data_IF_259803125512
#
_entry.id   IF_259803125512
#
_cell.length_a   1.000
_cell.length_b   1.000
_cell.length_c   1.000
_cell.angle_alpha   90.00
_cell.angle_beta   90.00
_cell.angle_gamma   90.00
#
_symmetry.space_group_name_H-M   'P 1'
#
loop_
_entity.id
_entity.type
_entity.pdbx_description
1 polymer ?
#
# COMPACT_ATOMS: atom_id res chain seq x y z
N UNK A 1 -11.84 19.46 23.74
CA UNK A 1 -12.88 18.37 23.48
C UNK A 1 -12.28 16.91 23.18
N UNK A 2 -13.10 15.77 23.53
CA UNK A 2 -12.29 14.19 23.23
C UNK A 2 -13.18 14.05 22.11
N UNK A 3 -12.38 12.79 21.44
CA UNK A 3 -13.49 11.87 20.13
C UNK A 3 -12.83 10.49 20.26
N UNK A 4 -14.00 9.80 20.15
CA UNK A 4 -13.88 8.05 20.60
C UNK A 4 -12.83 7.36 19.55
N UNK A 5 -12.23 6.78 20.25
CA UNK A 5 -11.10 5.84 18.77
C UNK A 5 -11.84 5.42 17.66
N UNK A 6 -13.22 4.78 18.29
CA UNK A 6 -13.95 4.38 16.64
C UNK A 6 -13.79 5.76 15.94
N UNK A 7 -14.33 6.86 16.27
CA UNK A 7 -14.46 8.20 14.95
C UNK A 7 -12.99 8.32 14.51
N UNK A 8 -12.12 8.68 15.34
CA UNK A 8 -10.86 8.47 15.30
C UNK A 8 -10.08 7.63 14.07
N UNK A 9 -10.41 6.62 14.34
CA UNK A 9 -10.00 5.75 13.06
C UNK A 9 -11.30 5.79 11.69
N UNK A 10 -11.94 5.91 12.02
CA UNK A 10 -13.10 6.13 10.89
C UNK A 10 -12.63 7.17 10.26
N UNK A 11 -12.12 8.39 10.51
CA UNK A 11 -11.62 9.50 9.84
C UNK A 11 -9.84 9.48 9.76
N UNK A 12 -9.38 8.55 10.04
CA UNK A 12 -7.91 7.80 9.18
C UNK A 12 -8.76 7.04 8.53
N UNK A 13 -9.71 6.10 7.82
CA UNK A 13 -9.54 5.16 6.99
C UNK A 13 -9.51 4.17 7.28
N UNK A 14 -8.73 3.69 8.56
CA UNK A 14 -8.29 2.97 8.68
C UNK A 14 -9.36 1.64 9.92
N UNK A 15 -8.67 0.48 9.96
CA UNK A 15 -9.63 -0.27 10.88
C UNK A 15 -9.14 0.52 12.73
N UNK A 16 -10.43 0.49 13.32
CA UNK A 16 -10.28 0.61 15.11
C UNK A 16 -9.34 -0.14 15.84
N UNK A 17 -9.17 -1.58 15.00
CA UNK A 17 -8.18 -2.87 15.47
C UNK A 17 -7.08 -2.33 15.63
N UNK A 18 -6.58 -1.80 14.36
CA UNK A 18 -4.87 -1.10 14.23
C UNK A 18 -4.73 -0.13 15.07
N UNK A 19 -5.66 0.88 15.06
CA UNK A 19 -5.51 2.59 15.67
C UNK A 19 -5.58 1.73 17.59
N UNK A 20 -6.18 0.42 18.24
CA UNK A 20 -6.07 -0.02 19.04
C UNK A 20 -4.86 -0.60 19.44
N UNK A 21 -4.10 -1.06 18.49
CA UNK A 21 -2.98 -1.58 18.54
C UNK A 21 -2.02 -1.00 18.74
N UNK A 22 -1.78 0.21 17.81
CA UNK A 22 -0.74 1.08 17.83
C UNK A 22 -0.79 1.94 19.37
N UNK A 23 -1.90 2.17 19.85
CA UNK A 23 -2.44 2.47 21.25
C UNK A 23 -1.69 1.82 22.10
N UNK A 24 -1.31 0.60 22.10
CA UNK A 24 -0.83 -0.59 23.21
C UNK A 24 0.33 -0.95 22.87
N UNK A 25 1.24 -0.62 21.85
CA UNK A 25 1.90 -1.12 21.60
C UNK A 25 3.40 -0.50 21.53
N UNK A 26 3.33 1.05 20.44
CA UNK A 26 4.45 1.64 20.95
C UNK A 26 4.20 3.11 20.75
N UNK A 27 2.66 3.43 20.71
CA UNK A 27 1.90 4.70 20.35
C UNK A 27 2.40 5.09 19.35
N UNK A 28 2.80 4.32 18.23
CA UNK A 28 2.27 5.05 17.06
C UNK A 28 2.14 4.41 15.64
N UNK A 29 1.43 5.39 14.89
CA UNK A 29 1.24 4.71 14.15
C UNK A 29 1.13 5.08 12.25
N UNK A 30 2.24 3.78 11.96
CA UNK A 30 3.07 4.48 11.05
C UNK A 30 3.80 4.80 10.82
N UNK A 31 4.77 5.16 11.83
CA UNK A 31 5.75 5.54 12.75
C UNK A 31 5.50 7.69 12.85
N UNK A 32 4.08 7.55 12.93
CA UNK A 32 3.71 9.17 12.95
C UNK A 32 3.38 8.90 15.05
N UNK A 33 3.75 9.52 15.79
CA UNK A 33 3.26 9.82 17.36
C UNK A 33 1.75 10.17 17.29
N UNK A 34 0.84 8.73 18.45
CA UNK A 34 -0.27 9.28 18.21
C UNK A 34 -0.23 10.52 19.01
N UNK A 35 -1.56 10.94 18.70
CA UNK A 35 -2.15 12.04 19.30
C UNK A 35 -2.54 11.91 21.11
N UNK A 36 -2.12 12.96 21.95
CA UNK A 36 -2.49 12.52 23.45
C UNK A 36 -3.99 11.83 23.51
N UNK A 37 -3.80 11.01 24.31
CA UNK A 37 -5.08 10.06 24.74
C UNK A 37 -4.96 9.80 26.15
N UNK A 38 -6.74 9.54 26.61
CA UNK A 38 -7.06 9.46 27.75
C UNK A 38 -8.05 8.26 27.71
N UNK A 39 -8.00 7.82 29.12
CA UNK A 39 -8.18 6.15 29.26
C UNK A 39 -9.13 6.49 30.05
N UNK A 40 -10.51 6.89 29.84
CA UNK A 40 -11.72 6.35 30.87
C UNK A 40 -11.92 5.47 31.38
N UNK A 41 -12.17 5.39 32.88
CA UNK A 41 -12.77 4.45 33.85
C UNK A 41 -14.30 3.53 32.78
N UNK A 42 -13.55 2.37 32.28
CA UNK A 42 -14.47 1.57 31.10
C UNK A 42 -14.25 1.59 30.00
N UNK A 43 -12.88 1.07 29.98
CA UNK A 43 -11.73 1.06 28.29
C UNK A 43 -12.06 1.59 27.17
N UNK A 44 -12.52 2.79 27.37
CA UNK A 44 -13.25 3.56 26.08
C UNK A 44 -11.77 4.73 26.17
N UNK A 45 -10.98 4.71 25.03
CA UNK A 45 -9.53 5.16 24.38
C UNK A 45 -10.33 5.83 23.72
N UNK A 46 -9.56 7.88 24.38
CA UNK A 46 -10.54 8.81 23.89
C UNK A 46 -9.26 10.04 23.77
N UNK A 47 -9.08 10.28 22.35
CA UNK A 47 -7.96 11.05 21.86
C UNK A 47 -8.63 12.53 21.93
N UNK A 48 -7.12 13.45 22.57
CA UNK A 48 -7.63 15.03 22.02
C UNK A 48 -8.32 15.62 21.07
N UNK A 49 -9.20 15.99 20.39
CA UNK A 49 -9.81 16.57 19.06
C UNK A 49 -8.94 16.97 18.41
N UNK A 50 -7.40 18.12 19.31
CA UNK A 50 -7.30 18.92 18.61
C UNK A 50 -5.95 18.82 18.05
N UNK A 51 -5.47 17.64 18.83
CA UNK A 51 -4.12 16.82 18.44
C UNK A 51 -4.76 15.59 17.29
N UNK A 52 -5.82 15.33 17.58
CA UNK A 52 -6.34 14.47 16.46
C UNK A 52 -6.60 14.96 14.86
N UNK A 53 -7.50 16.31 14.74
CA UNK A 53 -6.96 16.91 13.82
C UNK A 53 -5.37 17.47 13.01
N UNK A 54 -5.08 17.94 14.03
CA UNK A 54 -3.61 17.80 13.69
C UNK A 54 -2.84 16.74 12.75
N UNK A 55 -2.93 15.78 14.03
CA UNK A 55 -3.10 14.54 13.41
C UNK A 55 -3.45 13.92 11.96
N UNK A 56 -4.66 14.43 11.93
CA UNK A 56 -5.32 13.77 10.65
C UNK A 56 -4.70 14.82 9.66
N UNK A 57 -4.42 16.31 9.69
CA UNK A 57 -3.83 17.14 8.74
C UNK A 57 -2.10 16.16 8.08
N UNK A 58 -1.51 15.85 9.35
CA UNK A 58 -0.33 15.00 9.11
C UNK A 58 -0.47 14.00 8.56
N UNK A 59 -1.70 13.06 8.55
CA UNK A 59 -2.08 11.66 8.15
C UNK A 59 -2.58 11.65 6.44
N UNK A 60 -2.94 13.26 6.12
CA UNK A 60 -3.46 13.42 4.55
C UNK A 60 -1.93 13.96 3.88
N UNK A 61 -1.48 14.84 4.77
CA UNK A 61 -0.45 15.37 4.15
C UNK A 61 0.79 14.03 3.92
N UNK A 62 0.73 13.13 4.48
CA UNK A 62 1.95 12.17 4.59
C UNK A 62 2.21 11.90 2.94
N UNK A 63 3.55 11.70 2.17
CA UNK A 63 3.28 10.67 0.91
C UNK A 63 2.62 9.36 1.15
N UNK A 64 1.49 9.40 0.63
CA UNK A 64 1.04 8.01 0.54
C UNK A 64 2.13 6.94 0.07
N UNK A 65 2.83 6.19 0.83
CA UNK A 65 3.52 5.19 0.36
C UNK A 65 3.19 3.91 -0.21
N UNK A 66 1.53 4.26 -0.29
CA UNK A 66 0.78 3.14 -0.91
C UNK A 66 0.94 4.21 -3.11
N UNK A 67 1.36 3.98 -3.46
CA UNK A 67 0.76 4.58 -4.62
C UNK A 67 -0.53 4.23 -5.26
N UNK A 68 -1.42 5.69 -4.50
CA UNK A 68 -2.77 5.62 -5.21
C UNK A 68 -2.35 5.97 -7.02
N UNK A 69 -2.60 4.56 -7.92
CA UNK A 69 -2.62 4.92 -8.83
C UNK A 69 -3.43 6.15 -9.46
N UNK A 70 -2.43 7.29 -10.25
CA UNK A 70 -2.56 8.24 -10.31
C UNK A 70 -4.09 7.52 -11.76
N UNK A 71 -5.57 8.37 -11.41
CA UNK A 71 -6.74 7.91 -12.27
C UNK A 71 -6.22 7.52 -13.96
N UNK A 72 -4.81 8.73 -14.09
CA UNK A 72 -4.58 8.56 -15.65
C UNK A 72 -3.79 6.99 -15.84
N UNK A 73 -3.10 6.46 -14.95
CA UNK A 73 -1.84 5.76 -14.64
C UNK A 73 -2.71 4.35 -15.29
N UNK A 74 -2.12 4.26 -16.65
CA UNK A 74 -2.70 2.89 -17.41
C UNK A 74 -1.92 1.72 -17.06
N UNK A 75 -2.88 0.89 -16.45
CA UNK A 75 -3.35 -0.26 -16.42
C UNK A 75 -2.96 -1.55 -17.51
N UNK A 76 -2.10 -2.39 -17.34
CA UNK A 76 -1.67 -3.64 -18.24
C UNK A 76 -2.28 -4.72 -17.38
N UNK A 77 -2.66 -5.97 -18.20
CA UNK A 77 -2.98 -6.91 -17.69
C UNK A 77 -1.29 -7.98 -17.22
N UNK A 78 -1.73 -9.00 -16.68
CA UNK A 78 -1.02 -9.97 -17.07
C UNK A 78 -0.50 -10.52 -18.47
N UNK A 79 -1.56 -10.87 -18.79
CA UNK A 79 -1.30 -11.32 -20.18
C UNK A 79 -0.60 -10.09 -21.27
N UNK A 80 -1.19 -8.97 -20.92
CA UNK A 80 -0.56 -8.31 -22.06
C UNK A 80 0.83 -7.63 -21.59
N UNK A 81 1.42 -7.82 -20.31
CA UNK A 81 2.96 -7.43 -19.88
C UNK A 81 3.61 -8.84 -19.98
N UNK A 82 3.22 -9.78 -19.74
CA UNK A 82 3.45 -11.34 -20.31
C UNK A 82 4.14 -10.89 -22.20
N UNK A 83 3.36 -11.01 -22.62
CA UNK A 83 3.65 -10.53 -24.22
C UNK A 83 4.82 -9.68 -24.54
N UNK A 84 4.36 -8.39 -24.16
CA UNK A 84 5.55 -7.26 -23.87
C UNK A 84 6.85 -7.43 -23.42
N UNK A 85 6.81 -8.34 -22.11
CA UNK A 85 8.57 -8.82 -22.06
C UNK A 85 8.62 -9.96 -22.75
N UNK A 86 8.01 -10.79 -23.45
CA UNK A 86 8.36 -12.17 -23.75
C UNK A 86 8.52 -13.09 -22.88
N UNK A 87 7.62 -13.30 -21.63
CA UNK A 87 7.75 -13.82 -20.93
C UNK A 87 6.13 -15.31 -20.62
N UNK A 88 6.31 -16.34 -20.72
CA UNK A 88 5.13 -17.15 -20.51
C UNK A 88 4.23 -16.63 -19.39
N UNK A 89 3.32 -16.50 -19.67
CA UNK A 89 2.08 -15.99 -18.54
C UNK A 89 1.98 -16.90 -17.03
N UNK A 90 1.99 -18.19 -17.49
CA UNK A 90 2.25 -18.41 -15.90
C UNK A 90 3.31 -18.42 -15.16
N UNK A 91 4.93 -18.43 -15.99
CA UNK A 91 5.67 -18.01 -14.81
C UNK A 91 5.48 -16.62 -14.79
N UNK A 92 5.06 -15.46 -15.31
CA UNK A 92 4.92 -14.23 -15.06
C UNK A 92 4.08 -14.68 -13.49
N UNK A 93 3.00 -14.91 -13.32
CA UNK A 93 1.70 -15.06 -12.43
C UNK A 93 2.12 -15.93 -11.28
N UNK A 94 3.34 -17.30 -11.67
CA UNK A 94 3.84 -17.68 -10.04
C UNK A 94 4.91 -16.87 -9.65
N UNK A 95 5.36 -15.61 -10.57
CA UNK A 95 6.83 -14.88 -9.75
C UNK A 95 5.39 -13.42 -8.95
N UNK A 96 4.67 -13.38 -9.80
CA UNK A 96 4.18 -12.00 -8.99
C UNK A 96 3.35 -13.01 -7.50
N UNK A 97 2.94 -13.98 -7.77
CA UNK A 97 2.27 -14.82 -6.41
C UNK A 97 3.26 -14.71 -5.18
N UNK A 98 4.32 -15.27 -5.82
CA UNK A 98 5.56 -15.22 -4.85
C UNK A 98 6.13 -14.63 -4.30
N UNK A 99 5.82 -13.00 -4.92
CA UNK A 99 6.60 -12.69 -5.11
C UNK A 99 8.38 -12.73 -5.31
N UNK A 100 8.58 -13.80 -6.43
CA UNK A 100 9.68 -13.89 -6.56
C UNK A 100 10.37 -13.01 -7.95
N UNK A 101 11.84 -12.77 -7.87
CA UNK A 101 12.31 -12.11 -8.62
C UNK A 101 12.38 -12.89 -10.22
N UNK A 102 12.19 -12.20 -11.31
CA UNK A 102 13.02 -12.95 -12.37
C UNK A 102 13.96 -12.89 -12.60
N UNK A 103 14.61 -13.98 -12.98
CA UNK A 103 16.42 -13.61 -13.66
C UNK A 103 16.91 -12.27 -12.98
N UNK A 104 16.72 -12.32 -11.52
CA UNK A 104 17.35 -11.03 -10.23
C UNK A 104 16.41 -10.11 -10.72
N UNK A 105 15.37 -9.71 -11.59
CA UNK A 105 14.96 -8.58 -11.52
C UNK A 105 13.72 -8.31 -10.84
N UNK A 106 13.43 -7.85 -9.67
CA UNK A 106 12.11 -7.22 -8.99
C UNK A 106 10.73 -7.39 -9.64
N UNK A 107 9.92 -7.79 -9.90
CA UNK A 107 8.84 -7.91 -10.14
C UNK A 107 8.04 -6.54 -10.38
N UNK A 108 7.44 -5.81 -11.30
CA UNK A 108 6.51 -4.10 -10.57
C UNK A 108 5.36 -4.79 -10.01
N UNK A 109 4.89 -4.63 -8.82
CA UNK A 109 3.98 -5.00 -7.26
C UNK A 109 2.61 -4.50 -8.47
N UNK A 110 1.60 -5.82 -8.08
CA UNK A 110 0.52 -5.51 -8.59
C UNK A 110 -0.68 -4.47 -8.18
N UNK A 111 -0.85 -3.59 -9.03
CA UNK A 111 -1.73 -1.95 -8.37
C UNK A 111 -3.15 -2.79 -7.85
N UNK A 112 -3.63 -3.13 -8.50
CA UNK A 112 -5.17 -3.83 -8.31
C UNK A 112 -5.29 -5.16 -8.42
N UNK A 113 -6.07 -5.96 -7.98
CA UNK A 113 -6.65 -7.11 -8.72
C UNK A 113 -8.41 -6.84 -8.82
N UNK A 114 -8.49 -6.83 -10.27
CA UNK A 114 -10.00 -6.82 -10.57
C UNK A 114 -10.00 -8.16 -11.01
N UNK A 115 -10.96 -8.98 -9.50
CA UNK A 115 -11.35 -10.10 -9.55
C UNK A 115 -10.17 -11.12 -9.75
N UNK A 116 -9.80 -12.13 -10.95
CA UNK A 116 -8.57 -13.40 -10.41
C UNK A 116 -7.51 -12.23 -10.97
N UNK A 117 -7.84 -11.27 -11.97
CA UNK A 117 -6.78 -10.67 -12.62
C UNK A 117 -6.19 -10.08 -11.98
N UNK A 118 -4.66 -9.97 -11.94
CA UNK A 118 -3.74 -9.02 -11.83
C UNK A 118 -3.51 -7.69 -12.60
N UNK A 119 -3.32 -6.28 -12.08
CA UNK A 119 -3.44 -5.55 -13.25
C UNK A 119 -1.66 -4.51 -12.75
N UNK A 120 -1.32 -4.28 -13.43
CA UNK A 120 0.23 -3.50 -13.33
C UNK A 120 0.30 -1.92 -13.91
N UNK A 121 0.85 -1.16 -13.35
CA UNK A 121 1.39 -0.33 -13.79
C UNK A 121 2.56 0.06 -14.67
N UNK A 122 1.39 -0.10 -16.28
CA UNK A 122 1.82 0.09 -17.62
C UNK A 122 4.06 0.61 -17.74
N UNK A 123 4.09 2.22 -16.90
CA UNK A 123 5.04 2.51 -16.24
C UNK A 123 6.04 1.34 -15.73
N UNK A 124 5.52 0.69 -15.04
CA UNK A 124 6.46 -0.46 -13.97
C UNK A 124 7.12 -1.61 -15.35
N UNK A 125 5.77 -2.31 -15.72
CA UNK A 125 5.98 -3.01 -17.21
C UNK A 125 6.99 -2.64 -17.79
N UNK A 126 7.00 -1.27 -18.53
CA UNK A 126 7.66 -0.63 -19.35
C UNK A 126 9.19 -0.55 -19.21
N UNK A 127 9.58 -0.12 -17.90
CA UNK A 127 10.79 -0.61 -17.22
C UNK A 127 11.24 -1.80 -16.92
N UNK A 128 10.29 -2.85 -16.32
CA UNK A 128 10.76 -4.23 -16.36
C UNK A 128 11.12 -4.72 -17.29
N UNK A 129 10.16 -4.54 -18.68
CA UNK A 129 10.40 -5.42 -20.28
C UNK A 129 11.65 -4.40 -20.67
N UNK A 130 11.78 -3.39 -20.30
CA UNK A 130 13.38 -2.94 -21.46
C UNK A 130 14.66 -3.84 -20.54
N UNK A 131 14.52 -3.71 -18.81
CA UNK A 131 16.13 -4.31 -18.39
C UNK A 131 15.61 -5.64 -18.57
N UNK A 132 14.70 -6.70 -18.15
CA UNK A 132 14.34 -7.95 -18.82
C UNK A 132 14.82 -8.65 -19.92
N UNK A 133 14.69 -7.78 -21.13
CA UNK A 133 15.52 -7.86 -22.53
C UNK A 133 16.71 -7.45 -22.49
N UNK A 134 17.23 -6.63 -22.13
CA UNK A 134 18.69 -6.39 -21.94
C UNK A 134 19.05 -7.39 -21.32
N UNK A 135 18.74 -8.26 -20.43
CA UNK A 135 19.49 -9.46 -19.83
C UNK A 135 18.92 -10.46 -20.64
N UNK A 136 18.35 -10.55 -21.38
CA UNK A 136 18.20 -11.76 -22.29
C UNK A 136 18.76 -11.56 -23.53
N UNK A 137 19.33 -9.95 -24.10
CA UNK A 137 20.11 -10.04 -25.26
C UNK A 137 21.72 -10.31 -25.13
N UNK A 138 22.33 -9.73 -23.73
CA UNK A 138 23.56 -10.44 -22.91
C UNK A 138 23.76 -11.71 -22.92
N UNK A 139 23.48 -12.65 -23.34
CA UNK A 139 23.47 -14.17 -23.32
C UNK A 139 23.36 -15.00 -24.15
#
# INVERSE_FOLDING_TARGET
MYIRLDLFADMLGIRPGDLLHAVRTDGKLEGLPLPARQQVRGAAIMFLQDEAIGFLKLWETRPSESPVPDASEQLVSLDAFARQAGIAPLALWQAACNGKSLKGIPLPVAVKAYGSQLMFSAAGVEVFAAEYKRLKSKK
#
